data_IF_961242872143
#
_entry.id   IF_961242872143
#
_cell.length_a   1.000
_cell.length_b   1.000
_cell.length_c   1.000
_cell.angle_alpha   90.00
_cell.angle_beta   90.00
_cell.angle_gamma   90.00
#
_symmetry.space_group_name_H-M   'P 1'
#
loop_
_entity.id
_entity.type
_entity.pdbx_description
1 polymer ?
#
# COMPACT_ATOMS: atom_id res chain seq x y z
N UNK A 1 -31.37 -32.59 33.29
CA UNK A 1 -30.52 -32.28 34.92
C UNK A 1 -30.20 -33.06 35.81
N UNK A 2 -29.06 -33.40 35.81
CA UNK A 2 -28.26 -34.24 36.68
C UNK A 2 -29.19 -34.19 38.35
N UNK A 3 -28.54 -35.11 39.04
CA UNK A 3 -29.09 -35.72 40.55
C UNK A 3 -28.57 -34.58 41.22
N UNK A 4 -28.30 -33.21 40.57
CA UNK A 4 -27.95 -32.25 41.95
C UNK A 4 -28.38 -30.97 41.08
N UNK A 5 -29.45 -30.91 40.07
CA UNK A 5 -30.60 -30.09 39.60
C UNK A 5 -29.42 -28.71 38.55
N UNK A 6 -28.12 -29.44 38.30
CA UNK A 6 -27.13 -28.87 37.00
C UNK A 6 -28.18 -28.96 35.76
N UNK A 7 -27.62 -28.14 35.07
CA UNK A 7 -27.92 -28.22 33.54
C UNK A 7 -26.73 -28.98 32.81
N UNK A 8 -27.33 -29.97 32.09
CA UNK A 8 -26.38 -30.52 31.26
C UNK A 8 -25.33 -29.69 30.35
N UNK A 9 -24.25 -29.91 30.26
CA UNK A 9 -22.93 -29.79 29.96
C UNK A 9 -21.66 -30.53 29.91
N UNK A 10 -21.46 -30.99 28.13
CA UNK A 10 -20.57 -32.34 27.64
C UNK A 10 -19.74 -32.18 27.79
N UNK A 11 -18.38 -30.90 27.32
CA UNK A 11 -17.46 -30.34 27.88
C UNK A 11 -17.05 -29.87 29.21
N UNK A 12 -17.79 -29.42 29.58
CA UNK A 12 -17.86 -29.37 31.11
C UNK A 12 -16.72 -27.70 31.12
N UNK A 13 -17.04 -26.88 30.21
CA UNK A 13 -16.53 -25.82 30.25
C UNK A 13 -17.15 -24.78 31.38
N UNK A 14 -18.65 -24.90 31.46
CA UNK A 14 -19.31 -24.22 32.71
C UNK A 14 -19.85 -23.48 32.24
N UNK A 15 -20.19 -23.59 30.46
CA UNK A 15 -21.52 -23.06 29.61
C UNK A 15 -22.09 -24.85 29.76
N UNK A 16 -23.53 -24.69 30.04
CA UNK A 16 -24.54 -25.18 30.16
C UNK A 16 -24.58 -25.69 28.17
N UNK A 17 -25.09 -26.82 27.65
CA UNK A 17 -25.12 -27.32 26.85
C UNK A 17 -26.27 -26.41 25.60
N UNK A 18 -27.35 -25.77 26.58
CA UNK A 18 -28.68 -24.82 26.29
C UNK A 18 -28.36 -23.62 25.81
N UNK A 19 -26.91 -23.09 26.37
CA UNK A 19 -26.75 -21.77 25.99
C UNK A 19 -25.23 -21.74 25.03
N UNK A 20 -24.52 -22.42 25.29
CA UNK A 20 -22.96 -23.14 24.66
C UNK A 20 -23.59 -23.57 22.86
N UNK A 21 -22.46 -22.72 22.43
CA UNK A 21 -22.12 -22.40 20.80
C UNK A 21 -21.30 -23.44 20.34
N UNK A 22 -20.67 -24.45 21.18
CA UNK A 22 -19.67 -25.47 21.09
C UNK A 22 -19.61 -26.49 21.97
N UNK A 23 -21.09 -27.37 22.27
CA UNK A 23 -21.47 -28.29 23.17
C UNK A 23 -20.49 -29.39 23.81
N UNK A 24 -19.07 -29.80 22.81
CA UNK A 24 -18.96 -30.54 22.62
C UNK A 24 -17.01 -30.13 23.05
N UNK A 25 -16.28 -29.00 22.80
CA UNK A 25 -15.42 -28.27 22.41
C UNK A 25 -15.20 -27.24 23.64
N UNK A 26 -14.36 -27.10 24.38
CA UNK A 26 -14.00 -26.53 25.77
C UNK A 26 -13.70 -25.28 25.28
N UNK A 27 -14.60 -24.11 26.01
CA UNK A 27 -14.30 -22.77 25.33
C UNK A 27 -14.66 -21.39 26.29
N UNK A 28 -14.40 -20.55 26.79
CA UNK A 28 -14.72 -19.49 27.61
C UNK A 28 -16.15 -19.18 27.65
N UNK A 29 -16.40 -18.89 29.01
CA UNK A 29 -18.33 -18.20 28.90
C UNK A 29 -18.38 -16.97 28.07
N UNK A 30 -17.00 -16.03 27.96
CA UNK A 30 -17.23 -14.85 27.00
C UNK A 30 -17.54 -15.50 25.71
N UNK A 31 -16.79 -16.33 24.98
CA UNK A 31 -17.41 -16.78 23.69
C UNK A 31 -18.32 -17.88 23.82
N UNK A 32 -19.22 -17.82 24.47
CA UNK A 32 -20.66 -18.71 24.83
C UNK A 32 -20.22 -20.57 24.62
N UNK A 33 -19.09 -20.36 25.13
CA UNK A 33 -18.94 -22.04 25.14
C UNK A 33 -17.59 -22.78 24.00
N UNK A 34 -17.53 -21.68 23.33
CA UNK A 34 -16.54 -21.86 22.08
C UNK A 34 -15.50 -21.72 22.37
N UNK A 35 -14.33 -22.44 21.63
CA UNK A 35 -12.79 -21.78 21.50
C UNK A 35 -12.50 -20.58 21.60
N UNK A 36 -11.72 -19.70 21.94
CA UNK A 36 -11.38 -18.04 21.46
C UNK A 36 -9.83 -18.08 22.10
N UNK A 37 -9.11 -17.64 21.43
CA UNK A 37 -7.62 -18.21 21.20
C UNK A 37 -7.13 -16.90 22.15
N UNK A 38 -7.49 -15.47 20.83
CA UNK A 38 -7.32 -14.37 21.41
C UNK A 38 -8.06 -13.26 22.59
N UNK A 39 -9.48 -14.19 22.77
CA UNK A 39 -9.73 -13.84 24.12
C UNK A 39 -10.87 -12.48 23.80
N UNK A 40 -10.60 -11.87 22.60
CA UNK A 40 -11.87 -11.21 22.32
C UNK A 40 -13.21 -11.17 22.24
N UNK A 41 -13.63 -12.33 22.43
CA UNK A 41 -15.54 -13.02 22.74
C UNK A 41 -15.73 -13.24 21.20
N UNK A 42 -15.04 -13.28 20.32
CA UNK A 42 -15.17 -13.77 19.16
C UNK A 42 -14.99 -15.40 19.23
N UNK A 43 -15.77 -16.21 19.17
CA UNK A 43 -14.98 -17.63 18.67
C UNK A 43 -13.85 -17.77 17.84
N UNK A 44 -13.06 -18.63 17.68
CA UNK A 44 -12.17 -18.72 17.02
C UNK A 44 -12.62 -19.20 15.04
N UNK A 45 -13.76 -19.79 14.85
CA UNK A 45 -15.04 -20.19 13.64
C UNK A 45 -15.24 -19.21 12.91
N UNK A 46 -15.60 -18.33 13.80
CA UNK A 46 -16.35 -16.96 13.68
C UNK A 46 -15.26 -15.72 13.31
N UNK A 47 -14.24 -15.79 13.96
CA UNK A 47 -13.01 -14.98 13.80
C UNK A 47 -11.82 -14.95 12.63
N UNK A 48 -11.99 -14.25 12.09
CA UNK A 48 -11.20 -13.45 10.86
C UNK A 48 -9.64 -13.25 11.14
N UNK A 49 -9.38 -12.93 12.55
CA UNK A 49 -8.12 -12.67 13.12
C UNK A 49 -8.22 -13.59 14.19
N UNK A 50 -8.50 -14.88 14.19
CA UNK A 50 -8.09 -16.10 15.61
C UNK A 50 -6.52 -15.73 16.46
N UNK A 51 -5.81 -15.09 15.82
CA UNK A 51 -4.51 -14.74 16.99
C UNK A 51 -4.28 -13.72 17.31
N UNK A 52 -5.75 -12.67 17.16
CA UNK A 52 -4.77 -11.11 17.35
C UNK A 52 -6.24 -10.19 17.70
N UNK A 53 -6.36 -9.98 19.10
CA UNK A 53 -7.28 -9.71 19.60
C UNK A 53 -8.59 -8.82 18.77
N UNK A 54 -10.00 -8.44 18.25
CA UNK A 54 -10.16 -7.19 17.68
C UNK A 54 -11.18 -6.77 18.46
N UNK A 55 -12.69 -6.67 17.52
CA UNK A 55 -13.38 -5.96 17.98
C UNK A 55 -14.78 -6.42 16.84
N UNK A 56 -15.74 -6.94 18.06
CA UNK A 56 -16.63 -7.72 17.62
C UNK A 56 -17.30 -7.30 16.34
N UNK A 57 -17.37 -5.63 16.50
CA UNK A 57 -18.12 -5.17 15.09
C UNK A 57 -16.82 -5.67 14.14
N UNK A 58 -16.09 -6.28 13.71
CA UNK A 58 -14.49 -6.02 12.71
C UNK A 58 -14.68 -7.77 12.77
N UNK A 59 -15.53 -8.41 13.16
CA UNK A 59 -15.44 -10.34 13.28
C UNK A 59 -14.11 -10.64 13.72
N UNK A 60 -13.75 -10.19 14.83
CA UNK A 60 -12.51 -10.41 15.65
C UNK A 60 -11.42 -9.69 15.11
N UNK A 61 -10.91 -8.90 13.99
CA UNK A 61 -10.16 -8.27 14.04
C UNK A 61 -9.73 -6.79 13.89
N UNK A 62 -8.84 -6.61 14.46
CA UNK A 62 -8.34 -5.02 14.98
C UNK A 62 -8.61 -4.24 13.95
N UNK A 63 -8.41 -2.87 13.96
CA UNK A 63 -8.51 -1.52 13.37
C UNK A 63 -7.23 -0.77 14.18
N UNK A 64 -6.19 -1.01 13.70
CA UNK A 64 -4.45 -0.46 14.41
C UNK A 64 -4.95 1.33 14.79
N UNK A 65 -5.51 1.89 13.29
CA UNK A 65 -5.11 3.13 12.90
C UNK A 65 -6.68 3.94 13.14
N UNK A 66 -7.51 3.56 13.74
CA UNK A 66 -9.24 3.66 13.92
C UNK A 66 -9.56 4.35 13.40
N UNK A 67 -9.26 3.92 11.88
CA UNK A 67 -10.25 4.86 10.43
C UNK A 67 -11.66 4.03 10.37
N UNK A 68 -12.33 3.30 10.96
CA UNK A 68 -12.90 2.36 11.01
C UNK A 68 -13.20 1.41 10.01
N UNK A 69 -11.64 1.01 9.27
CA UNK A 69 -11.91 -0.47 7.96
C UNK A 69 -10.80 -1.37 9.16
N UNK A 70 -11.11 -2.29 9.27
CA UNK A 70 -10.54 -3.47 9.96
C UNK A 70 -9.30 -3.52 9.08
N UNK A 71 -8.27 -4.22 9.87
CA UNK A 71 -6.45 -3.91 9.22
C UNK A 71 -6.49 -5.34 7.89
N UNK A 72 -7.20 -6.50 8.04
CA UNK A 72 -7.34 -7.54 6.88
C UNK A 72 -8.33 -6.68 5.58
N UNK A 73 -9.15 -5.75 5.64
CA UNK A 73 -9.39 -5.03 4.75
C UNK A 73 -8.93 -3.80 4.03
N UNK A 74 -8.35 -2.97 5.23
CA UNK A 74 -7.15 -2.12 4.86
C UNK A 74 -6.16 -1.99 4.28
N UNK A 75 -5.53 -1.49 2.85
CA UNK A 75 -4.80 -1.35 2.29
C UNK A 75 -3.72 -0.94 3.01
N UNK A 76 -3.88 0.51 4.00
CA UNK A 76 -3.26 0.73 5.01
C UNK A 76 -3.29 0.85 6.25
N UNK A 77 -3.05 -0.15 6.96
CA UNK A 77 -3.43 -0.43 7.98
C UNK A 77 -2.76 0.09 9.35
N UNK A 78 -1.68 1.31 9.05
CA UNK A 78 -1.26 2.01 10.02
C UNK A 78 -0.85 2.92 9.91
N UNK A 79 -2.02 3.24 8.82
CA UNK A 79 -2.30 5.08 8.55
C UNK A 79 -3.64 5.66 8.53
N UNK A 80 -4.41 6.51 9.16
CA UNK A 80 -5.84 6.37 8.80
C UNK A 80 -5.62 6.97 7.39
N UNK A 81 -7.19 6.46 6.92
CA UNK A 81 -7.20 6.73 5.74
C UNK A 81 -9.23 7.10 5.21
N UNK A 82 -9.52 7.20 3.81
CA UNK A 82 -10.80 7.34 3.46
C UNK A 82 -11.23 5.86 3.50
N UNK A 83 -12.31 5.49 4.01
CA UNK A 83 -13.11 4.12 3.06
C UNK A 83 -13.19 4.18 1.66
N UNK A 84 -13.43 5.49 0.96
CA UNK A 84 -13.53 5.34 -0.54
C UNK A 84 -12.67 4.96 -1.36
N UNK A 85 -11.01 4.65 -0.22
CA UNK A 85 -9.84 3.91 -0.62
C UNK A 85 -9.40 3.37 0.40
N UNK A 86 -10.47 2.54 0.21
CA UNK A 86 -9.57 0.90 1.30
C UNK A 86 -8.90 1.59 2.53
N UNK A 87 -9.09 2.51 3.20
CA UNK A 87 -8.35 2.95 4.27
C UNK A 87 -7.15 3.59 4.16
N UNK A 88 -6.55 4.38 3.01
CA UNK A 88 -5.89 4.93 2.88
C UNK A 88 -5.52 6.04 2.26
N UNK A 89 -4.68 7.07 2.74
CA UNK A 89 -4.95 9.07 2.94
C UNK A 89 -5.15 8.72 1.71
N UNK A 90 -5.01 10.83 1.20
CA UNK A 90 -5.20 11.18 0.01
C UNK A 90 -4.95 12.13 0.17
N UNK A 91 -4.17 12.65 0.21
CA UNK A 91 -3.35 14.34 0.60
C UNK A 91 -3.74 15.58 -0.22
N UNK A 92 -3.88 15.35 -0.89
CA UNK A 92 -4.34 15.92 -2.41
C UNK A 92 -5.55 16.28 -2.43
N UNK A 93 -6.22 15.50 -2.77
CA UNK A 93 -7.66 15.37 -2.84
C UNK A 93 -8.59 14.86 -3.67
N UNK A 94 -7.62 14.19 -4.75
CA UNK A 94 -7.90 14.18 -6.10
C UNK A 94 -8.46 12.67 -6.53
N UNK A 95 -8.59 11.90 -5.10
CA UNK A 95 -9.59 10.38 -5.54
C UNK A 95 -8.51 9.47 -5.35
N UNK A 96 -7.01 9.87 -5.47
CA UNK A 96 -5.79 8.55 -5.83
C UNK A 96 -5.60 8.48 -4.46
N UNK A 97 -5.61 7.60 -3.51
CA UNK A 97 -4.48 7.35 -2.54
C UNK A 97 -3.29 7.12 -2.58
N UNK A 98 -2.46 8.00 -1.73
CA UNK A 98 -1.34 8.53 -1.96
C UNK A 98 0.21 7.38 -2.36
N UNK A 99 -0.12 6.32 -1.93
CA UNK A 99 0.71 5.20 -2.03
C UNK A 99 0.42 4.53 -3.80
N UNK A 100 -0.46 5.16 -4.06
CA UNK A 100 -0.93 4.88 -5.51
C UNK A 100 -0.85 6.16 -6.65
N UNK A 101 -0.02 7.33 -6.08
CA UNK A 101 -0.26 8.86 -6.52
C UNK A 101 1.73 9.02 -6.57
N UNK A 102 1.80 9.37 -7.90
CA UNK A 102 3.01 9.56 -8.66
C UNK A 102 3.33 10.99 -7.63
N UNK A 103 2.33 11.80 -7.88
CA UNK A 103 2.35 13.01 -7.35
C UNK A 103 1.22 13.83 -6.31
N UNK A 104 1.35 12.99 -4.62
CA UNK A 104 0.59 13.14 -3.76
C UNK A 104 0.30 13.90 -2.80
N UNK A 105 1.32 15.42 -3.39
CA UNK A 105 0.60 16.54 -2.73
C UNK A 105 0.12 17.39 -3.70
N UNK A 106 -0.22 17.57 -4.85
CA UNK A 106 -0.61 17.97 -5.79
C UNK A 106 -1.53 16.95 -6.17
N UNK A 107 -2.76 17.77 -6.61
CA UNK A 107 -4.37 16.99 -7.16
C UNK A 107 -3.85 17.23 -9.05
N UNK A 108 -3.89 15.59 -9.43
CA UNK A 108 -4.16 15.76 -10.55
C UNK A 108 -4.55 14.34 -11.15
N UNK A 109 -4.88 14.35 -12.67
CA UNK A 109 -5.59 13.15 -12.93
C UNK A 109 -5.30 11.56 -13.17
N UNK A 110 -6.41 10.99 -12.74
CA UNK A 110 -5.95 9.76 -12.70
C UNK A 110 -4.90 9.01 -14.18
N UNK A 111 -5.47 9.28 -14.88
CA UNK A 111 -4.73 8.76 -16.54
C UNK A 111 -3.35 9.07 -16.66
N UNK A 112 -2.68 10.50 -15.51
CA UNK A 112 -1.66 10.57 -15.08
C UNK A 112 -1.15 10.48 -13.65
N UNK A 113 -1.37 9.00 -13.04
CA UNK A 113 -1.65 9.02 -11.51
C UNK A 113 -1.14 9.36 -10.69
N UNK A 114 -2.39 10.58 -10.86
CA UNK A 114 -2.47 11.88 -9.63
C UNK A 114 -1.50 13.06 -10.36
N UNK A 115 -0.89 12.74 -11.15
CA UNK A 115 -0.22 14.09 -11.78
C UNK A 115 -0.94 15.28 -12.28
N UNK A 116 -0.35 16.40 -12.14
CA UNK A 116 -0.96 17.79 -13.27
C UNK A 116 -0.37 17.60 -14.48
N UNK A 117 -1.47 17.94 -15.28
CA UNK A 117 -1.57 18.60 -16.81
C UNK A 117 -1.88 19.42 -17.00
N UNK A 118 -1.25 20.85 -16.69
CA UNK A 118 -1.71 22.25 -17.04
C UNK A 118 -2.34 22.47 -18.48
N UNK A 119 -1.46 22.35 -19.31
CA UNK A 119 -2.00 22.81 -20.45
C UNK A 119 -3.26 21.75 -21.50
N UNK A 120 -2.90 20.43 -20.97
CA UNK A 120 -4.03 19.40 -21.22
C UNK A 120 -3.35 18.65 -22.61
N UNK A 121 -2.28 18.88 -22.68
CA UNK A 121 -1.42 17.91 -24.06
C UNK A 121 -1.25 16.38 -24.05
N UNK A 122 -1.59 16.31 -22.42
CA UNK A 122 -1.28 15.00 -22.30
C UNK A 122 -0.59 14.23 -21.58
N UNK A 123 0.41 15.47 -21.52
CA UNK A 123 1.62 14.87 -20.63
C UNK A 123 1.88 15.44 -19.40
N UNK A 124 2.42 15.26 -18.47
CA UNK A 124 2.08 15.34 -16.83
C UNK A 124 3.22 16.56 -16.90
N UNK A 125 3.38 17.71 -16.35
CA UNK A 125 4.08 18.96 -16.07
C UNK A 125 5.16 18.26 -15.57
N UNK A 126 5.93 17.23 -15.34
CA UNK A 126 7.00 16.53 -14.49
C UNK A 126 7.72 16.03 -16.05
N UNK A 127 7.09 15.76 -16.66
CA UNK A 127 7.79 15.30 -17.89
C UNK A 127 7.33 15.85 -19.15
N UNK A 128 6.83 16.97 -18.86
CA UNK A 128 6.91 18.44 -19.78
C UNK A 128 7.65 19.35 -20.16
N UNK A 129 8.38 19.69 -21.26
CA UNK A 129 9.35 20.94 -21.71
C UNK A 129 8.98 22.09 -21.96
N UNK A 130 7.91 22.15 -21.91
CA UNK A 130 6.62 23.78 -21.50
C UNK A 130 5.54 23.28 -21.22
N UNK A 131 5.47 23.05 -19.85
CA UNK A 131 4.34 23.00 -19.16
C UNK A 131 2.97 23.86 -19.09
N UNK A 132 3.36 25.10 -19.47
CA UNK A 132 2.15 26.20 -19.63
C UNK A 132 2.30 26.43 -20.99
N UNK A 133 2.51 25.41 -22.06
CA UNK A 133 2.14 25.54 -23.42
C UNK A 133 1.83 24.11 -24.20
N UNK A 134 0.67 23.76 -24.81
CA UNK A 134 0.12 22.60 -25.18
C UNK A 134 1.39 22.09 -26.47
N UNK A 135 2.09 20.67 -26.67
CA UNK A 135 2.83 20.61 -27.47
C UNK A 135 2.22 18.52 -27.34
N UNK A 136 2.83 18.45 -29.00
CA UNK A 136 2.66 17.11 -29.05
C UNK A 136 3.88 16.31 -28.63
N UNK A 137 4.25 14.74 -27.77
CA UNK A 137 4.82 14.07 -27.45
C UNK A 137 5.85 14.06 -28.03
N UNK A 138 5.76 13.92 -29.41
CA UNK A 138 7.24 14.32 -30.30
C UNK A 138 8.18 15.58 -29.83
N UNK A 139 7.59 16.42 -29.22
CA UNK A 139 8.41 17.94 -28.83
C UNK A 139 8.50 17.88 -27.84
N UNK A 140 8.12 16.57 -26.77
CA UNK A 140 8.42 16.59 -25.56
C UNK A 140 7.02 17.33 -24.83
N UNK A 141 6.30 18.23 -25.19
CA UNK A 141 4.90 19.03 -24.97
C UNK A 141 5.05 20.31 -25.24
N UNK A 142 6.37 20.23 -25.80
CA UNK A 142 6.38 21.98 -26.39
C UNK A 142 5.72 22.04 -28.01
N UNK A 143 5.21 23.20 -28.29
CA UNK A 143 4.80 23.73 -29.48
C UNK A 143 5.39 23.14 -30.48
N UNK A 144 4.38 22.51 -31.78
CA UNK A 144 4.97 22.39 -32.86
C UNK A 144 3.98 22.76 -33.68
N UNK A 145 4.32 23.72 -34.15
CA UNK A 145 2.87 24.65 -35.19
C UNK A 145 2.67 24.41 -36.63
N UNK A 146 3.76 23.83 -37.05
CA UNK A 146 3.80 23.70 -38.39
C UNK A 146 4.25 21.96 -38.92
N UNK A 147 3.92 21.25 -37.50
CA UNK A 147 3.68 19.70 -37.29
C UNK A 147 4.86 19.04 -38.12
N UNK A 148 6.35 19.24 -38.05
CA UNK A 148 7.45 18.83 -38.93
C UNK A 148 8.33 17.87 -37.87
N UNK A 149 8.09 18.30 -36.65
CA UNK A 149 8.20 17.45 -35.21
C UNK A 149 9.81 18.39 -34.77
N UNK A 150 9.84 19.09 -35.07
CA UNK A 150 11.07 20.58 -35.16
C UNK A 150 10.45 21.11 -33.72
N UNK A 151 10.87 22.04 -33.17
CA UNK A 151 10.21 23.18 -31.73
C UNK A 151 10.14 24.31 -32.60
N UNK A 152 9.02 24.85 -32.32
CA UNK A 152 8.72 26.41 -32.88
C UNK A 152 10.28 27.29 -32.49
N UNK A 153 11.00 27.70 -33.40
CA UNK A 153 11.97 28.66 -33.10
C UNK A 153 11.89 29.72 -32.24
N UNK A 154 10.34 30.01 -32.19
CA UNK A 154 10.31 31.45 -31.47
C UNK A 154 10.03 32.10 -29.79
N UNK A 155 10.16 30.41 -29.28
CA UNK A 155 9.81 30.46 -27.90
C UNK A 155 11.58 30.16 -27.17
N UNK A 156 12.36 31.00 -27.10
CA UNK A 156 13.68 30.85 -26.41
C UNK A 156 13.23 29.75 -25.05
N UNK A 157 13.42 28.22 -24.65
CA UNK A 157 13.10 27.50 -24.50
C UNK A 157 13.94 27.73 -22.81
N UNK A 158 13.43 27.96 -21.52
CA UNK A 158 13.86 27.91 -20.41
C UNK A 158 15.48 26.98 -20.48
N UNK A 159 16.28 27.18 -19.75
CA UNK A 159 17.23 25.95 -20.33
C UNK A 159 16.54 24.65 -19.33
N UNK A 160 16.28 23.05 -20.20
CA UNK A 160 15.77 22.25 -19.19
C UNK A 160 17.10 22.04 -17.84
N UNK A 161 16.36 21.54 -16.82
CA UNK A 161 17.23 21.01 -15.77
C UNK A 161 17.88 19.38 -16.45
N UNK A 162 18.66 19.28 -16.74
CA UNK A 162 19.41 18.01 -17.07
C UNK A 162 18.77 16.72 -16.34
N UNK A 163 18.43 15.56 -17.46
CA UNK A 163 17.59 14.57 -16.83
C UNK A 163 18.92 13.86 -15.27
N UNK A 164 18.27 13.35 -14.35
CA UNK A 164 19.62 12.61 -13.13
C UNK A 164 19.84 11.61 -14.18
N UNK A 165 21.63 11.75 -13.87
CA UNK A 165 22.58 10.51 -14.70
C UNK A 165 22.42 9.46 -14.13
N UNK A 166 21.68 8.85 -14.12
CA UNK A 166 21.49 7.49 -13.50
C UNK A 166 22.59 6.40 -14.25
N UNK A 167 23.97 6.60 -13.50
CA UNK A 167 25.24 5.94 -14.25
C UNK A 167 24.85 4.19 -14.47
N UNK A 168 24.38 4.50 -16.26
CA UNK A 168 24.17 3.00 -16.07
C UNK A 168 25.62 1.71 -15.63
N UNK A 169 25.58 0.48 -15.12
CA UNK A 169 26.33 -0.12 -14.55
C UNK A 169 26.64 -0.16 -16.13
N UNK A 170 28.03 -0.43 -15.60
CA UNK A 170 28.60 -1.09 -17.13
C UNK A 170 30.08 -1.78 -16.30
N UNK A 171 30.14 -2.86 -16.01
CA UNK A 171 31.44 -4.06 -15.17
C UNK A 171 31.74 -4.76 -16.76
N UNK A 172 31.53 -5.15 -18.05
CA UNK A 172 31.67 -6.01 -18.58
C UNK A 172 33.27 -6.28 -18.48
N UNK A 173 33.56 -7.11 -17.67
CA UNK A 173 35.72 -7.42 -17.67
C UNK A 173 36.04 -7.88 -19.13
N UNK A 174 37.60 -7.76 -19.29
CA UNK A 174 38.35 -8.04 -19.98
C UNK A 174 39.60 -7.63 -19.26
N UNK A 175 41.14 -8.64 -18.63
CA UNK A 175 41.73 -9.52 -18.94
C UNK A 175 42.92 -8.89 -19.23
N UNK A 176 44.01 -8.58 -18.22
CA UNK A 176 45.42 -8.30 -18.99
C UNK A 176 46.24 -9.61 -18.45
N UNK A 177 47.67 -9.95 -18.61
CA UNK A 177 48.07 -11.19 -17.89
C UNK A 177 49.51 -10.64 -17.87
N UNK A 178 50.15 -11.57 -16.72
CA UNK A 178 51.05 -11.33 -15.50
C UNK A 178 51.93 -10.74 -15.93
N UNK A 179 53.18 -10.29 -15.24
CA UNK A 179 54.23 -10.10 -15.05
C UNK A 179 55.17 -10.70 -13.52
N UNK A 180 55.36 -11.81 -13.66
CA UNK A 180 56.48 -12.52 -12.79
C UNK A 180 57.50 -11.18 -12.18
N UNK A 181 57.87 -11.56 -10.50
CA UNK A 181 59.19 -11.74 -9.77
C UNK A 181 58.78 -10.20 -9.35
N UNK A 182 59.21 -9.81 -7.43
CA UNK A 182 61.06 -10.66 -7.22
C UNK A 182 60.71 -10.50 -5.57
N UNK A 183 61.56 -11.83 -5.31
CA UNK A 183 61.81 -11.65 -3.40
C UNK A 183 62.02 -10.35 -3.18
N UNK A 184 61.83 -10.25 -1.63
CA UNK A 184 62.60 -10.29 -0.18
C UNK A 184 61.39 -9.04 0.62
N UNK A 185 61.42 -9.93 1.93
CA UNK A 185 62.37 -10.45 2.87
C UNK A 185 62.71 -9.54 3.77
N UNK A 186 62.69 -10.02 4.93
CA UNK A 186 63.19 -8.56 6.39
C UNK A 186 61.42 -7.84 6.93
N UNK A 187 60.96 -8.14 8.20
CA UNK A 187 61.56 -8.00 9.54
C UNK A 187 60.81 -8.52 10.52
#
# INVERSE_FOLDING_TARGET
MDAFGCLPDDDRDGSPNMVDLCPNELGPMESSGCPDRDKDGTPDKEDLCPDTPGSIEAQGCPDRDGDGLPDPKDDCPDTPGLLKLNGCPDRDGDGIADHKDDCPDTPGLAELKGCPDRDKDGIRDQDDACPDQPGPPATQGCPDRDGDGVLDKTMSAPPCPAPPTTKAAQNSGKSQPGALRDRKGHH
#
